data_IF_344203647763
#
_entry.id   IF_344203647763
#
_cell.length_a   1.000
_cell.length_b   1.000
_cell.length_c   1.000
_cell.angle_alpha   90.00
_cell.angle_beta   90.00
_cell.angle_gamma   90.00
#
_symmetry.space_group_name_H-M   'P 1'
#
loop_
_entity.id
_entity.type
_entity.pdbx_description
1 polymer ?
#
# COMPACT_ATOMS: atom_id res chain seq x y z
N UNK A 1 -14.41 -5.59 -22.67
CA UNK A 1 -13.97 -6.63 -22.74
C UNK A 1 -12.73 -6.20 -23.92
N UNK A 2 -12.20 -5.87 -24.98
CA UNK A 2 -11.12 -5.90 -25.78
C UNK A 2 -10.26 -4.86 -24.90
N UNK A 3 -10.54 -3.50 -24.53
CA UNK A 3 -9.91 -2.49 -24.04
C UNK A 3 -9.40 -3.50 -22.42
N UNK A 4 -9.77 -4.18 -21.93
CA UNK A 4 -9.23 -4.82 -21.16
C UNK A 4 -8.55 -5.66 -20.78
N UNK A 5 -8.70 -6.29 -22.55
CA UNK A 5 -7.25 -7.76 -22.65
C UNK A 5 -7.06 -7.02 -22.83
N UNK A 6 -6.43 -5.92 -23.86
CA UNK A 6 -5.20 -4.83 -23.85
C UNK A 6 -4.72 -4.65 -22.76
N UNK A 7 -4.73 -4.31 -21.63
CA UNK A 7 -4.86 -3.92 -20.30
C UNK A 7 -3.44 -4.97 -19.95
N UNK A 8 -4.76 -6.10 -20.08
CA UNK A 8 -3.93 -7.20 -19.43
C UNK A 8 -2.28 -7.88 -20.21
N UNK A 9 -2.76 -7.77 -21.29
CA UNK A 9 -1.30 -8.22 -22.62
C UNK A 9 -0.46 -6.96 -22.14
N UNK A 10 -0.39 -5.59 -22.21
CA UNK A 10 0.00 -4.50 -21.85
C UNK A 10 1.18 -5.10 -20.40
N UNK A 11 0.54 -5.31 -19.52
CA UNK A 11 0.65 -5.95 -17.96
C UNK A 11 1.21 -7.18 -17.78
N UNK A 12 1.78 -7.75 -18.57
CA UNK A 12 1.59 -9.28 -18.96
C UNK A 12 3.52 -8.83 -19.39
N UNK A 13 2.97 -8.11 -20.61
CA UNK A 13 4.40 -8.67 -21.19
C UNK A 13 5.42 -6.91 -20.28
N UNK A 14 4.97 -6.19 -19.54
CA UNK A 14 5.95 -5.52 -18.39
C UNK A 14 6.22 -6.66 -17.27
N UNK A 15 5.75 -7.11 -16.64
CA UNK A 15 5.86 -8.29 -15.88
C UNK A 15 6.87 -9.11 -16.41
N UNK A 16 6.99 -9.80 -17.62
CA UNK A 16 7.72 -10.58 -17.98
C UNK A 16 9.20 -9.80 -18.34
N UNK A 17 9.05 -8.87 -18.93
CA UNK A 17 10.57 -8.14 -19.13
C UNK A 17 11.06 -7.64 -17.65
N UNK A 18 10.52 -7.55 -16.33
CA UNK A 18 10.94 -6.88 -15.68
C UNK A 18 10.74 -7.57 -14.01
N UNK A 19 10.19 -8.70 -14.22
CA UNK A 19 9.99 -10.03 -12.75
C UNK A 19 11.16 -10.23 -12.28
N UNK A 20 12.71 -10.54 -12.86
CA UNK A 20 14.07 -10.48 -12.33
C UNK A 20 14.46 -8.93 -11.77
N UNK A 21 14.02 -8.51 -12.07
CA UNK A 21 14.80 -7.27 -11.89
C UNK A 21 14.34 -6.01 -10.47
N UNK A 22 12.62 -6.79 -10.09
CA UNK A 22 12.16 -5.98 -9.20
C UNK A 22 11.11 -7.05 -8.24
N UNK A 23 11.13 -6.30 -7.27
CA UNK A 23 11.00 -7.22 -6.14
C UNK A 23 9.06 -7.05 -5.84
N UNK A 24 8.32 -6.18 -6.99
CA UNK A 24 7.35 -6.13 -6.44
C UNK A 24 6.49 -5.03 -7.38
N UNK A 25 5.04 -5.22 -7.83
CA UNK A 25 4.29 -4.30 -8.56
C UNK A 25 3.21 -3.74 -7.61
N UNK A 26 2.88 -2.82 -8.22
CA UNK A 26 1.99 -2.12 -7.35
C UNK A 26 0.72 -1.72 -8.56
N UNK A 27 -0.02 -2.52 -8.64
CA UNK A 27 -1.40 -2.13 -9.21
C UNK A 27 -2.04 -1.10 -9.02
N UNK A 28 -2.57 -0.17 -9.66
CA UNK A 28 -3.43 1.15 -8.82
C UNK A 28 -5.03 0.35 -9.16
N UNK A 29 -5.80 0.05 -8.59
CA UNK A 29 -7.20 -0.54 -8.62
C UNK A 29 -8.23 0.16 -9.71
N UNK A 30 -8.19 2.11 -9.53
CA UNK A 30 -9.20 2.66 -10.45
C UNK A 30 -8.72 2.63 -11.93
N UNK A 31 -7.40 2.28 -12.47
CA UNK A 31 -7.25 2.02 -13.61
C UNK A 31 -8.09 0.78 -13.99
N UNK A 32 -8.36 -0.19 -13.28
CA UNK A 32 -9.15 -1.19 -13.32
C UNK A 32 -10.86 -0.97 -13.27
N UNK A 33 -11.41 -0.60 -12.17
CA UNK A 33 -12.57 -0.15 -11.46
C UNK A 33 -13.07 0.87 -12.67
N UNK A 34 -12.74 1.32 -13.40
CA UNK A 34 -13.23 2.37 -14.26
C UNK A 34 -14.35 1.72 -15.58
N UNK A 35 -13.63 0.43 -15.76
CA UNK A 35 -14.14 -0.62 -16.38
C UNK A 35 -14.94 -1.94 -16.09
N UNK A 36 -15.70 -1.32 -15.07
CA UNK A 36 -16.38 -2.40 -14.52
C UNK A 36 -15.99 -3.98 -13.92
N UNK A 37 -16.60 -4.49 -14.17
CA UNK A 37 -16.07 -6.28 -13.84
C UNK A 37 -15.17 -6.48 -14.58
N UNK A 38 -15.40 -6.19 -15.96
CA UNK A 38 -14.60 -6.38 -17.20
C UNK A 38 -12.79 -6.02 -16.71
N UNK A 39 -12.85 -5.15 -16.25
CA UNK A 39 -11.76 -3.87 -15.36
C UNK A 39 -11.21 -5.07 -14.34
N UNK A 40 -12.42 -5.28 -13.73
CA UNK A 40 -11.65 -6.24 -12.03
C UNK A 40 -11.55 -7.71 -12.38
N UNK A 41 -11.62 -8.28 -13.28
CA UNK A 41 -11.43 -9.17 -13.87
C UNK A 41 -9.51 -9.49 -14.14
N UNK A 42 -9.27 -8.50 -15.40
CA UNK A 42 -8.32 -7.56 -15.57
C UNK A 42 -7.09 -7.84 -14.62
N UNK A 43 -7.41 -6.85 -13.50
CA UNK A 43 -6.86 -6.50 -12.47
C UNK A 43 -6.26 -7.64 -11.43
N UNK A 44 -7.72 -8.58 -10.92
CA UNK A 44 -7.22 -10.30 -10.80
C UNK A 44 -6.62 -11.15 -11.63
N UNK A 45 -6.03 -10.66 -12.67
CA UNK A 45 -5.43 -11.64 -13.77
C UNK A 45 -3.56 -10.92 -13.57
N UNK A 46 -3.50 -9.67 -13.60
CA UNK A 46 -2.52 -8.90 -13.45
C UNK A 46 -1.75 -9.50 -12.10
N UNK A 47 -2.26 -9.62 -10.73
CA UNK A 47 -2.04 -9.64 -9.87
C UNK A 47 -2.18 -11.28 -9.96
N UNK A 48 -2.80 -12.05 -10.24
CA UNK A 48 -2.33 -13.81 -10.12
C UNK A 48 -1.01 -13.92 -11.14
N UNK A 49 -1.08 -12.93 -12.15
CA UNK A 49 0.48 -13.19 -13.07
C UNK A 49 1.76 -12.84 -12.24
N UNK A 50 1.35 -11.59 -11.55
CA UNK A 50 2.98 -11.40 -10.67
C UNK A 50 2.98 -11.94 -10.37
N UNK A 51 2.18 -12.58 -9.01
CA UNK A 51 2.42 -13.51 -7.76
C UNK A 51 3.00 -14.86 -8.60
N UNK A 52 2.76 -15.44 -9.50
CA UNK A 52 3.21 -16.68 -10.45
C UNK A 52 4.57 -16.46 -10.49
N UNK A 53 4.99 -15.29 -11.24
CA UNK A 53 6.11 -14.63 -11.02
C UNK A 53 7.02 -14.66 -9.71
N UNK A 54 6.43 -14.67 -8.89
CA UNK A 54 7.41 -14.40 -7.25
C UNK A 54 7.52 -13.12 -6.55
N UNK A 55 6.64 -12.24 -7.84
CA UNK A 55 6.74 -10.57 -7.01
C UNK A 55 5.69 -10.45 -6.15
N UNK A 56 6.04 -9.31 -5.27
CA UNK A 56 4.89 -8.84 -4.46
C UNK A 56 4.01 -8.31 -4.79
N UNK A 57 2.77 -8.47 -4.62
CA UNK A 57 1.84 -7.37 -5.21
C UNK A 57 1.17 -6.57 -4.07
N UNK A 58 1.43 -5.07 -4.45
CA UNK A 58 0.47 -4.02 -3.20
C UNK A 58 -0.09 -3.08 -4.36
N UNK A 59 -1.46 -3.95 -3.58
CA UNK A 59 -3.09 -3.33 -4.22
C UNK A 59 -3.02 -1.98 -3.58
N UNK A 60 -2.99 -1.21 -4.83
CA UNK A 60 -3.27 0.36 -4.65
C UNK A 60 -4.66 0.66 -5.01
N UNK A 61 -5.36 0.38 -3.99
CA UNK A 61 -6.80 0.72 -3.62
C UNK A 61 -7.21 1.70 -2.73
N UNK A 62 -6.55 2.41 -1.46
CA UNK A 62 -7.16 3.51 -0.77
C UNK A 62 -8.41 3.25 -0.27
N UNK A 63 -8.61 2.02 0.38
CA UNK A 63 -10.04 1.96 1.08
C UNK A 63 -10.00 2.53 2.70
N UNK A 64 -11.52 2.96 2.64
CA UNK A 64 -11.54 3.44 4.35
C UNK A 64 -12.78 3.38 4.30
N UNK A 65 -13.48 2.56 5.64
CA UNK A 65 -14.46 1.97 6.27
C UNK A 65 -14.52 2.04 7.73
N UNK A 66 -15.44 1.39 7.95
CA UNK A 66 -15.51 1.30 9.54
C UNK A 66 -15.56 0.12 9.81
N UNK A 67 -15.83 -0.81 10.98
CA UNK A 67 -16.13 -2.34 11.58
C UNK A 67 -16.63 -3.61 10.36
N UNK A 68 -16.98 -4.14 9.82
CA UNK A 68 -17.36 -4.81 8.96
C UNK A 68 -17.46 -4.53 8.02
N UNK A 69 -17.68 -3.34 7.28
CA UNK A 69 -17.46 -3.54 6.12
C UNK A 69 -16.13 -3.04 5.92
N UNK A 70 -14.92 -2.12 6.62
CA UNK A 70 -14.02 -2.47 6.51
C UNK A 70 -13.45 -3.84 6.33
N UNK A 71 -13.48 -5.13 6.96
CA UNK A 71 -13.30 -6.12 7.52
C UNK A 71 -13.69 -6.71 5.88
N UNK A 72 -14.95 -6.33 5.87
CA UNK A 72 -15.36 -7.16 4.08
C UNK A 72 -14.33 -6.52 2.61
N UNK A 73 -13.79 -5.02 3.04
CA UNK A 73 -12.89 -4.58 2.14
C UNK A 73 -11.72 -5.47 2.14
N UNK A 74 -11.10 -5.60 3.21
CA UNK A 74 -9.88 -6.32 3.75
C UNK A 74 -10.08 -7.76 3.16
N UNK A 75 -10.70 -8.74 3.73
CA UNK A 75 -11.02 -9.70 2.83
C UNK A 75 -10.91 -10.01 1.75
N UNK A 76 -11.76 -9.20 0.83
CA UNK A 76 -11.33 -8.85 -0.56
C UNK A 76 -10.55 -9.12 -1.07
N UNK A 77 -9.14 -8.37 -0.56
CA UNK A 77 -8.21 -8.11 -0.97
C UNK A 77 -7.23 -8.87 -0.53
N UNK A 78 -7.45 -8.88 0.55
CA UNK A 78 -6.07 -9.59 1.26
C UNK A 78 -5.96 -10.49 2.22
N UNK A 79 -7.54 -11.30 2.41
CA UNK A 79 -7.98 -12.53 3.06
C UNK A 79 -8.77 -13.30 2.45
N UNK A 80 -9.27 -14.12 2.87
CA UNK A 80 -10.17 -15.65 2.42
C UNK A 80 -11.66 -15.40 2.71
N UNK A 81 -12.78 -16.04 1.77
CA UNK A 81 -14.31 -16.45 1.84
C UNK A 81 -13.79 -17.52 1.94
N UNK A 82 -14.75 -17.90 3.00
CA UNK A 82 -15.34 -20.05 3.02
C UNK A 82 -16.82 -19.51 2.33
N UNK A 83 -16.42 -20.41 0.89
CA UNK A 83 -18.18 -20.86 0.92
C UNK A 83 -18.33 -22.31 0.95
N UNK A 84 -19.37 -22.95 1.82
CA UNK A 84 -19.00 -24.51 2.07
C UNK A 84 -18.01 -24.50 2.56
N UNK A 85 -17.30 -25.94 2.01
CA UNK A 85 -16.17 -26.38 2.26
C UNK A 85 -14.84 -26.02 1.59
N UNK A 86 -15.51 -24.68 0.51
CA UNK A 86 -13.96 -24.33 -0.46
C UNK A 86 -13.54 -22.72 0.43
N UNK A 87 -12.48 -22.26 0.21
CA UNK A 87 -11.84 -21.07 0.80
C UNK A 87 -11.05 -21.29 -0.71
N UNK A 88 -11.42 -19.21 -0.37
CA UNK A 88 -10.99 -18.83 -1.61
C UNK A 88 -10.21 -17.36 -0.95
N UNK A 89 -9.43 -17.01 -2.32
CA UNK A 89 -8.61 -15.38 -1.81
C UNK A 89 -9.46 -14.97 -3.24
N UNK A 90 -9.80 -13.48 -2.92
CA UNK A 90 -10.66 -13.02 -4.11
C UNK A 90 -10.06 -12.15 -4.99
N UNK A 91 -9.09 -11.62 -4.67
CA UNK A 91 -7.66 -11.22 -5.11
C UNK A 91 -6.68 -11.41 -4.29
N UNK A 92 -5.41 -11.14 -4.75
CA UNK A 92 -4.14 -11.98 -4.73
C UNK A 92 -2.93 -11.21 -4.19
N UNK A 93 -3.37 -9.78 -3.59
CA UNK A 93 -2.46 -8.88 -2.95
C UNK A 93 -2.06 -9.33 -1.76
N UNK A 94 -0.63 -8.66 -1.29
CA UNK A 94 -0.08 -8.92 -0.45
C UNK A 94 0.30 -7.94 0.55
N UNK A 95 0.06 -6.78 0.00
CA UNK A 95 -0.35 -5.46 0.62
C UNK A 95 -1.14 -4.71 -0.01
N UNK A 96 -1.64 -4.01 0.96
CA UNK A 96 -2.92 -2.77 0.34
C UNK A 96 -2.73 -1.41 1.04
N UNK A 97 -3.11 -0.16 0.14
CA UNK A 97 -3.15 0.86 0.84
C UNK A 97 -4.78 1.20 1.36
N UNK A 98 -4.13 1.89 2.47
CA UNK A 98 -5.65 2.01 3.50
C UNK A 98 -5.24 3.57 3.58
N UNK A 99 -6.59 4.24 3.42
CA UNK A 99 -7.13 5.70 4.10
C UNK A 99 -7.32 5.60 5.59
N UNK A 100 -6.43 6.05 6.53
CA UNK A 100 -6.50 6.24 8.02
C UNK A 100 -7.47 7.48 8.34
N UNK A 101 -8.23 7.81 8.12
CA UNK A 101 -9.09 9.48 8.14
C UNK A 101 -10.52 8.62 8.69
N UNK A 102 -10.89 7.30 9.02
CA UNK A 102 -11.75 7.03 9.84
C UNK A 102 -11.24 6.52 11.45
N UNK A 103 -10.03 6.95 11.43
CA UNK A 103 -9.09 6.11 13.19
C UNK A 103 -9.16 4.80 12.51
N UNK A 104 -9.26 4.34 13.85
CA UNK A 104 -8.58 3.13 14.30
C UNK A 104 -9.85 1.95 13.86
N UNK A 105 -11.06 2.41 13.82
CA UNK A 105 -12.12 1.45 13.43
C UNK A 105 -12.34 1.14 12.26
N UNK A 106 -11.47 2.15 11.07
CA UNK A 106 -10.88 2.02 9.47
C UNK A 106 -10.06 0.98 9.76
N UNK A 107 -8.74 1.65 10.33
CA UNK A 107 -7.75 0.50 10.54
C UNK A 107 -7.65 -0.60 10.94
N UNK A 108 -8.27 -0.72 12.06
CA UNK A 108 -7.57 -2.31 12.60
C UNK A 108 -8.42 -3.45 11.96
N UNK A 109 -9.61 -2.97 11.42
CA UNK A 109 -10.44 -4.53 10.58
C UNK A 109 -9.45 -5.06 9.64
N UNK A 110 -8.60 -4.20 8.37
CA UNK A 110 -7.67 -4.58 7.78
C UNK A 110 -6.19 -5.45 8.75
N UNK A 111 -6.23 -4.46 9.51
CA UNK A 111 -5.36 -5.38 10.17
C UNK A 111 -5.00 -6.69 11.11
N UNK A 112 -6.11 -6.72 11.23
CA UNK A 112 -7.03 -8.29 11.71
C UNK A 112 -6.41 -9.43 10.80
N UNK A 113 -6.98 -9.11 9.41
CA UNK A 113 -7.16 -9.67 8.25
C UNK A 113 -5.82 -9.86 7.74
N UNK A 114 -5.59 -9.23 8.01
CA UNK A 114 -3.22 -9.44 7.20
C UNK A 114 -2.66 -9.91 7.96
N UNK A 115 -2.98 -9.95 9.39
CA UNK A 115 -2.31 -10.90 10.65
C UNK A 115 -2.72 -12.35 10.34
N UNK A 116 -4.01 -12.52 9.71
CA UNK A 116 -4.58 -13.90 10.29
C UNK A 116 -4.31 -14.55 8.61
N UNK A 117 -3.79 -13.84 7.96
CA UNK A 117 -3.14 -13.61 6.23
C UNK A 117 -1.64 -13.70 6.02
N UNK A 118 -0.92 -13.53 6.74
CA UNK A 118 0.35 -13.06 6.48
C UNK A 118 0.41 -12.00 5.54
N UNK A 119 -0.25 -10.82 5.62
CA UNK A 119 -0.78 -9.79 4.52
C UNK A 119 -0.26 -8.89 5.58
N UNK A 120 0.03 -7.51 4.93
CA UNK A 120 0.50 -6.42 5.17
C UNK A 120 -0.74 -5.23 4.57
N UNK A 121 -0.16 -4.03 5.02
CA UNK A 121 -1.48 -2.64 4.60
C UNK A 121 0.03 -1.23 4.48
N UNK A 122 -0.48 -0.58 3.97
CA UNK A 122 0.58 1.17 3.72
C UNK A 122 -0.84 1.81 4.14
N UNK A 123 0.12 2.99 5.52
CA UNK A 123 -1.43 3.55 5.87
C UNK A 123 -1.42 5.24 5.12
N UNK A 124 -1.96 5.51 4.30
CA UNK A 124 -1.69 6.68 3.96
C UNK A 124 -0.77 8.36 4.86
N UNK A 125 0.50 8.26 4.88
CA UNK A 125 0.46 9.48 6.37
C UNK A 125 0.66 10.88 5.47
N UNK A 126 1.83 10.72 4.74
CA UNK A 126 2.02 12.07 3.48
C UNK A 126 1.99 12.23 1.81
N UNK A 127 0.69 12.30 1.26
CA UNK A 127 0.71 12.28 0.32
C UNK A 127 1.44 13.34 -0.91
N UNK A 128 1.34 13.16 -1.99
CA UNK A 128 2.50 13.98 -3.07
C UNK A 128 1.62 15.12 -3.86
N UNK A 129 0.40 14.96 -3.98
CA UNK A 129 -0.66 15.45 -4.71
C UNK A 129 -0.76 17.25 -4.01
N UNK A 130 -0.62 18.09 -4.93
CA UNK A 130 -0.75 19.69 -4.41
C UNK A 130 -1.76 19.86 -3.48
N UNK A 131 -3.05 19.45 -3.16
CA UNK A 131 -3.78 19.57 -2.02
C UNK A 131 -3.59 19.09 -1.01
N UNK A 132 -2.44 18.37 -0.67
CA UNK A 132 -2.41 17.81 0.29
C UNK A 132 -2.18 18.61 1.36
N UNK A 133 -1.85 19.22 1.59
CA UNK A 133 -1.54 20.38 2.57
C UNK A 133 -3.29 20.96 3.24
N UNK A 134 -4.25 21.12 2.72
CA UNK A 134 -5.35 20.83 3.02
C UNK A 134 -5.61 20.80 4.40
N UNK A 135 -5.45 19.96 4.57
CA UNK A 135 -5.15 18.63 6.05
C UNK A 135 -4.02 18.13 6.66
N UNK A 136 -3.23 17.68 5.40
CA UNK A 136 -1.74 16.28 6.04
C UNK A 136 -1.11 17.65 6.80
N UNK A 137 -1.05 18.87 6.55
CA UNK A 137 -0.07 20.20 6.94
C UNK A 137 -0.54 21.29 8.32
N UNK A 138 -2.36 20.31 8.41
CA UNK A 138 -2.70 21.26 9.88
C UNK A 138 -2.44 21.11 10.63
N UNK A 139 -1.63 21.29 11.89
CA UNK A 139 -1.43 21.38 13.27
C UNK A 139 -2.88 20.97 14.31
N UNK A 140 -2.18 20.32 14.89
CA UNK A 140 -3.24 19.98 16.23
C UNK A 140 -2.44 20.18 17.22
N UNK A 141 -2.65 21.03 17.87
CA UNK A 141 -1.54 21.05 19.44
C UNK A 141 -0.07 21.26 19.11
N UNK A 142 0.08 21.95 18.42
CA UNK A 142 1.67 22.09 17.30
C UNK A 142 2.24 21.19 16.81
N UNK A 143 1.29 20.10 16.41
CA UNK A 143 2.52 19.02 15.45
C UNK A 143 1.05 18.69 14.16
N UNK A 144 2.09 18.45 12.95
CA UNK A 144 0.85 18.26 11.90
C UNK A 144 0.39 17.03 11.76
N UNK A 145 -0.52 17.21 10.85
CA UNK A 145 -1.92 15.70 11.55
C UNK A 145 -0.75 14.88 10.83
N UNK A 146 0.08 14.85 9.58
CA UNK A 146 0.90 14.00 9.01
C UNK A 146 1.76 12.91 10.25
N UNK A 147 2.51 13.52 11.00
CA UNK A 147 3.16 13.62 11.64
C UNK A 147 2.39 12.40 13.10
N UNK A 148 1.10 13.26 13.41
CA UNK A 148 0.38 12.71 14.64
C UNK A 148 0.04 10.83 13.63
N UNK A 149 -0.46 11.15 12.19
CA UNK A 149 -0.54 9.70 11.65
C UNK A 149 0.63 8.69 11.80
N UNK A 150 1.32 9.26 11.34
CA UNK A 150 2.87 8.52 11.62
C UNK A 150 2.73 7.91 12.95
N UNK A 151 2.67 8.36 13.78
CA UNK A 151 2.66 8.18 15.47
C UNK A 151 1.78 6.80 15.10
N UNK A 152 0.27 7.06 14.78
CA UNK A 152 -0.51 5.70 14.78
C UNK A 152 -0.04 4.62 13.98
N UNK A 153 0.15 5.05 12.77
CA UNK A 153 0.98 3.85 12.27
C UNK A 153 2.18 3.11 12.77
N UNK A 154 2.94 4.06 13.29
CA UNK A 154 3.93 3.13 14.67
C UNK A 154 3.61 2.49 15.26
N UNK A 155 2.34 2.75 15.91
CA UNK A 155 1.37 1.90 17.40
C UNK A 155 0.44 1.01 16.53
N UNK A 156 0.32 1.28 15.59
CA UNK A 156 -0.53 -0.16 14.92
C UNK A 156 0.50 -0.93 14.42
N UNK A 157 1.36 -0.81 14.19
CA UNK A 157 2.75 -1.71 13.50
C UNK A 157 3.43 -2.70 14.37
N UNK A 158 3.35 -2.49 15.90
CA UNK A 158 3.27 -2.98 16.94
C UNK A 158 2.17 -4.06 16.84
N UNK A 159 1.54 -4.52 16.37
CA UNK A 159 0.53 -5.41 16.64
C UNK A 159 0.45 -6.19 15.31
N UNK A 160 1.56 -6.11 14.47
CA UNK A 160 1.81 -6.67 13.17
C UNK A 160 2.87 -7.26 12.58
N UNK A 161 4.05 -7.04 13.82
CA UNK A 161 4.98 -6.91 13.49
C UNK A 161 5.49 -8.61 13.14
N UNK A 162 6.52 -8.28 11.92
CA UNK A 162 7.68 -9.46 11.48
C UNK A 162 8.88 -9.62 12.21
N UNK A 163 9.68 -9.72 11.74
CA UNK A 163 11.17 -10.54 12.24
C UNK A 163 11.86 -9.06 12.73
N UNK A 164 11.81 -8.18 11.61
CA UNK A 164 12.74 -7.17 11.75
C UNK A 164 11.92 -5.95 11.95
N UNK A 165 10.43 -5.69 11.17
CA UNK A 165 9.60 -4.79 10.22
C UNK A 165 8.63 -5.44 10.84
N UNK A 166 7.79 -4.34 10.59
CA UNK A 166 6.33 -4.22 10.68
C UNK A 166 5.57 -4.41 9.71
N UNK A 167 4.22 -5.24 9.42
CA UNK A 167 3.82 -5.41 7.97
C UNK A 167 2.77 -4.55 7.93
N UNK A 168 2.76 -3.35 8.62
CA UNK A 168 1.61 -1.95 8.60
C UNK A 168 3.13 -1.26 8.25
N UNK A 169 3.21 -0.42 7.39
CA UNK A 169 4.08 0.61 6.50
C UNK A 169 3.31 1.99 6.49
N UNK A 170 3.87 2.61 5.78
CA UNK A 170 3.37 4.33 5.59
C UNK A 170 3.22 4.48 4.34
N UNK A 171 2.49 5.04 3.64
CA UNK A 171 2.67 6.28 1.94
C UNK A 171 2.99 7.39 2.82
N UNK A 172 4.16 7.57 2.31
CA UNK A 172 4.98 9.42 2.48
C UNK A 172 5.99 9.59 1.18
N UNK A 173 4.78 10.79 0.07
CA UNK A 173 5.46 10.67 -1.11
C UNK A 173 7.13 11.47 -1.33
N UNK A 174 7.67 11.40 -2.39
CA UNK A 174 9.23 11.54 -2.54
C UNK A 174 9.80 12.90 -2.27
N UNK A 175 8.72 13.74 -2.55
CA UNK A 175 8.48 15.31 -2.42
C UNK A 175 9.44 15.73 -1.46
N UNK A 176 9.20 15.33 -0.55
CA UNK A 176 9.93 15.99 0.95
C UNK A 176 10.77 15.08 1.62
N UNK A 177 11.85 15.36 1.25
CA UNK A 177 13.72 14.33 1.78
C UNK A 177 13.76 14.93 3.25
N UNK A 178 13.28 15.91 3.97
CA UNK A 178 13.63 16.39 5.62
C UNK A 178 12.60 15.70 6.02
N UNK A 179 11.11 15.93 5.60
CA UNK A 179 10.35 15.03 6.49
C UNK A 179 10.30 14.01 6.14
N UNK A 180 11.15 13.06 5.39
CA UNK A 180 11.14 11.87 4.96
C UNK A 180 11.90 11.27 6.11
N UNK A 181 13.20 11.80 6.41
CA UNK A 181 13.83 11.91 7.55
C UNK A 181 13.22 12.27 9.10
N UNK A 182 12.48 13.04 8.98
CA UNK A 182 11.80 13.10 10.50
C UNK A 182 11.01 11.94 10.97
N UNK A 183 9.85 11.57 9.56
CA UNK A 183 8.75 10.09 9.86
C UNK A 183 9.88 8.90 9.81
N UNK A 184 10.74 8.87 9.30
CA UNK A 184 11.94 7.90 9.13
C UNK A 184 12.02 7.58 11.30
N UNK A 185 12.60 8.52 11.82
CA UNK A 185 12.37 8.51 13.10
C UNK A 185 11.53 8.00 14.02
N UNK A 186 10.12 8.59 13.52
CA UNK A 186 8.91 7.85 13.98
C UNK A 186 8.42 6.93 13.89
N UNK A 187 8.79 6.55 12.56
CA UNK A 187 8.51 4.99 12.08
C UNK A 187 9.38 4.23 11.86
N UNK A 188 10.13 3.93 12.55
CA UNK A 188 11.69 3.08 12.50
C UNK A 188 11.56 1.87 12.26
N UNK A 189 10.28 1.01 12.40
CA UNK A 189 10.40 -0.71 11.98
C UNK A 189 9.32 -0.75 10.77
N UNK A 190 9.31 0.60 10.46
CA UNK A 190 7.99 0.58 9.80
C UNK A 190 8.57 0.59 7.96
N UNK A 191 7.73 -0.23 7.13
CA UNK A 191 8.25 0.07 5.58
C UNK A 191 7.40 1.32 5.30
N UNK A 192 8.31 2.11 4.24
CA UNK A 192 7.97 3.64 3.91
C UNK A 192 7.62 3.17 2.33
N UNK A 193 6.24 3.39 1.58
CA UNK A 193 6.09 3.10 0.25
C UNK A 193 6.37 4.86 -0.18
N UNK A 194 7.14 4.71 -1.21
CA UNK A 194 7.41 6.23 -1.51
C UNK A 194 7.49 6.81 -2.98
N UNK A 195 5.76 6.80 -3.36
CA UNK A 195 5.77 7.22 -4.58
C UNK A 195 5.96 8.70 -4.87
N UNK A 196 6.31 8.91 -6.57
CA UNK A 196 6.33 10.04 -7.09
C UNK A 196 8.06 10.16 -7.58
N UNK A 197 8.80 8.97 -7.50
CA UNK A 197 10.34 9.40 -7.88
C UNK A 197 9.68 9.23 -9.71
N UNK A 198 10.75 9.85 -10.23
CA UNK A 198 10.82 10.22 -11.25
C UNK A 198 9.62 11.42 -11.95
N UNK A 199 8.69 10.54 -12.13
CA UNK A 199 7.75 11.09 -12.81
C UNK A 199 7.10 13.13 -11.84
N UNK A 200 6.98 12.39 -10.95
CA UNK A 200 6.75 13.82 -9.68
C UNK A 200 7.87 14.51 -8.93
N UNK A 201 9.48 13.81 -10.37
CA UNK A 201 10.50 15.12 -9.73
C UNK A 201 11.62 14.71 -8.82
N UNK A 202 10.65 13.40 -7.99
CA UNK A 202 12.05 13.05 -6.80
C UNK A 202 13.47 12.32 -7.84
N UNK A 203 14.43 12.59 -6.86
CA UNK A 203 15.62 12.29 -7.68
C UNK A 203 15.91 11.22 -6.37
N UNK A 204 16.93 10.47 -6.95
CA UNK A 204 17.47 9.32 -6.26
C UNK A 204 18.24 9.62 -4.99
N UNK A 205 19.13 11.07 -4.63
CA UNK A 205 19.54 11.56 -3.84
C UNK A 205 18.76 11.40 -2.58
N UNK A 206 17.43 12.18 -2.60
CA UNK A 206 15.72 12.35 -2.22
C UNK A 206 15.42 11.53 -1.69
N UNK A 207 15.62 10.28 -1.98
CA UNK A 207 15.39 9.00 -1.42
C UNK A 207 15.80 8.18 0.03
N UNK A 208 16.98 8.87 -0.02
CA UNK A 208 18.49 8.15 0.82
C UNK A 208 17.72 8.05 2.55
N UNK A 209 17.16 9.50 2.67
CA UNK A 209 16.34 9.45 4.27
C UNK A 209 15.40 8.78 4.74
N UNK A 210 14.66 8.03 3.35
CA UNK A 210 13.47 6.92 3.76
C UNK A 210 14.09 5.72 4.24
N UNK A 211 15.40 5.47 4.14
CA UNK A 211 15.62 4.02 4.25
C UNK A 211 16.34 3.89 5.35
N UNK A 212 16.61 2.66 6.33
CA UNK A 212 17.20 2.23 7.13
C UNK A 212 18.75 2.36 7.25
N UNK A 213 19.70 2.20 7.80
CA UNK A 213 20.90 2.21 7.86
C UNK A 213 21.41 0.72 7.07
N UNK A 214 20.48 -0.06 7.03
CA UNK A 214 20.51 -1.82 6.99
C UNK A 214 20.49 -1.91 5.48
N UNK A 215 19.78 -0.35 4.58
CA UNK A 215 19.49 -0.17 3.00
C UNK A 215 18.17 -1.17 2.85
N UNK A 216 17.31 -1.17 3.87
CA UNK A 216 16.08 -1.51 3.99
C UNK A 216 14.82 -0.27 4.44
N UNK A 217 13.28 -0.41 4.69
CA UNK A 217 12.58 0.45 5.35
C UNK A 217 11.90 1.09 4.19
N UNK A 218 12.35 1.10 2.78
CA UNK A 218 11.27 1.77 2.08
C UNK A 218 11.30 0.85 0.22
N UNK A 219 10.20 1.38 -0.06
CA UNK A 219 9.79 0.82 -1.51
C UNK A 219 9.53 2.23 -2.24
N UNK A 220 10.13 2.07 -3.32
CA UNK A 220 10.45 3.00 -4.65
C UNK A 220 9.37 2.86 -5.61
N UNK A 221 8.67 4.32 -5.84
CA UNK A 221 7.47 3.64 -7.17
C UNK A 221 7.13 4.53 -8.21
#
# INVERSE_FOLDING_TARGET
EGACEAIWQFNKGIIDATYDLIPAVKPQVAMYEQFGVEGMKAFKKTCDYAKSKGLVIIGDIKRGDIGSTSEAYAIGHVGTVKIGEHIYSPFTEDFVTVNPYLGSDGVKPFLKVCKENNKGAFILVKTSNPSSGEFQDREIDGKPLYEIVAEKVAEWGEEVMGEDYSYVGAVVGATYPEMGAALRKIMPKNYILVPGYGAQGGKGKDLAPFFNEDGLGAIVN
#
